data_IF_100775349617
#
_entry.id   IF_100775349617
#
_cell.length_a   1.000
_cell.length_b   1.000
_cell.length_c   1.000
_cell.angle_alpha   90.00
_cell.angle_beta   90.00
_cell.angle_gamma   90.00
#
_symmetry.space_group_name_H-M   'P 1'
#
loop_
_entity.id
_entity.type
_entity.pdbx_description
1 polymer ?
#
# COMPACT_ATOMS: atom_id res chain seq x y z
N UNK A 1 22.46 -6.59 18.37
CA UNK A 1 22.92 -8.07 17.27
C UNK A 1 21.97 -7.73 16.55
N UNK A 2 21.90 -7.85 15.18
CA UNK A 2 20.66 -7.80 14.34
C UNK A 2 20.30 -9.18 14.41
N UNK A 3 19.20 -9.98 14.76
CA UNK A 3 18.84 -11.48 14.41
C UNK A 3 19.38 -12.05 13.34
N UNK A 4 19.99 -13.23 13.59
CA UNK A 4 19.97 -14.17 12.55
C UNK A 4 19.10 -14.01 11.21
N UNK A 5 19.24 -13.84 9.96
CA UNK A 5 17.73 -13.83 8.96
C UNK A 5 17.45 -15.67 8.83
N UNK A 6 16.34 -15.79 9.64
CA UNK A 6 15.87 -16.92 9.35
C UNK A 6 15.10 -16.52 8.10
N UNK A 7 15.40 -16.88 7.04
CA UNK A 7 14.88 -16.93 5.85
C UNK A 7 13.66 -18.18 5.57
N UNK A 8 12.47 -18.02 5.19
CA UNK A 8 11.61 -18.35 5.03
C UNK A 8 11.97 -19.04 4.13
N UNK A 9 11.68 -21.29 3.97
CA UNK A 9 11.89 -21.72 2.67
C UNK A 9 11.25 -21.29 1.41
N UNK A 10 11.91 -21.19 0.42
CA UNK A 10 11.34 -20.48 -1.15
C UNK A 10 10.27 -21.30 -0.83
N UNK A 11 9.29 -22.49 -0.96
CA UNK A 11 8.17 -23.57 -1.00
C UNK A 11 7.47 -22.54 -0.23
N UNK A 12 7.51 -22.39 1.25
CA UNK A 12 6.92 -21.53 1.92
C UNK A 12 5.96 -20.56 1.73
N UNK A 13 7.28 -19.14 1.70
CA UNK A 13 7.49 -18.11 0.26
C UNK A 13 5.88 -18.03 -0.17
N UNK A 14 6.22 -19.22 -1.51
CA UNK A 14 5.27 -19.07 -2.37
C UNK A 14 3.92 -19.36 -1.92
N UNK A 15 3.64 -20.56 -1.07
CA UNK A 15 2.38 -20.44 -0.57
C UNK A 15 1.80 -19.54 -0.18
N UNK A 16 2.37 -18.52 0.55
CA UNK A 16 2.14 -17.76 1.10
C UNK A 16 1.54 -16.26 0.20
N UNK A 17 2.39 -15.97 -0.51
CA UNK A 17 1.98 -15.26 -1.43
C UNK A 17 0.59 -15.50 -2.30
N UNK A 18 1.01 -16.72 -2.63
CA UNK A 18 -0.31 -17.49 -3.35
C UNK A 18 -1.69 -17.71 -2.75
N UNK A 19 -1.64 -17.69 -1.22
CA UNK A 19 -2.56 -17.63 -0.47
C UNK A 19 -3.47 -15.93 -0.16
N UNK A 20 -2.65 -15.03 -0.15
CA UNK A 20 -2.78 -13.25 -0.53
C UNK A 20 -3.39 -13.00 -1.63
N UNK A 21 -2.64 -13.74 -2.83
CA UNK A 21 -3.06 -13.41 -4.25
C UNK A 21 -4.52 -13.91 -4.59
N UNK A 22 -4.70 -15.04 -3.91
CA UNK A 22 -6.47 -15.61 -4.04
C UNK A 22 -7.25 -15.08 -2.96
N UNK A 23 -6.84 -14.33 -2.29
CA UNK A 23 -7.73 -13.40 -0.85
C UNK A 23 -7.73 -12.31 -1.67
N UNK A 24 -6.82 -11.45 -2.49
CA UNK A 24 -6.88 -9.80 -3.05
C UNK A 24 -8.09 -10.65 -4.78
N UNK A 25 -8.07 -11.19 -5.22
CA UNK A 25 -8.40 -11.49 -6.24
C UNK A 25 -10.15 -11.99 -5.55
N UNK A 26 -10.13 -12.51 -4.93
CA UNK A 26 -11.93 -12.43 -4.24
C UNK A 26 -12.54 -10.85 -3.99
N UNK A 27 -11.46 -10.33 -2.76
CA UNK A 27 -11.77 -9.09 -2.77
C UNK A 27 -12.12 -8.44 -3.40
N UNK A 28 -11.27 -7.87 -4.74
CA UNK A 28 -11.38 -7.01 -6.09
C UNK A 28 -12.85 -6.84 -6.42
N UNK A 29 -13.56 -7.87 -6.75
CA UNK A 29 -14.95 -7.57 -7.54
C UNK A 29 -15.86 -6.79 -6.54
N UNK A 30 -15.76 -7.07 -4.76
CA UNK A 30 -16.47 -6.27 -3.88
C UNK A 30 -15.88 -5.11 -3.92
N UNK A 31 -15.14 -4.57 -3.62
CA UNK A 31 -14.01 -3.80 -3.52
C UNK A 31 -14.11 -2.62 -4.34
N UNK A 32 -14.52 -2.98 -5.91
CA UNK A 32 -15.15 -2.18 -6.86
C UNK A 32 -16.45 -1.91 -6.76
N UNK A 33 -17.28 -2.31 -6.28
CA UNK A 33 -18.45 -2.16 -6.19
C UNK A 33 -19.30 -1.15 -5.18
N UNK A 34 -18.16 -1.18 -3.81
CA UNK A 34 -18.54 -0.72 -2.46
C UNK A 34 -18.31 0.92 -2.50
N UNK A 35 -18.95 1.41 -1.76
CA UNK A 35 -19.10 2.72 -1.65
C UNK A 35 -17.68 3.00 -0.89
N UNK A 36 -16.98 2.43 -0.53
CA UNK A 36 -15.75 2.92 0.19
C UNK A 36 -14.60 3.69 -1.05
N UNK A 37 -14.90 2.67 -2.00
CA UNK A 37 -13.80 2.81 -3.28
C UNK A 37 -14.98 3.93 -4.06
N UNK A 38 -15.89 4.25 -3.99
CA UNK A 38 -17.01 4.58 -4.76
C UNK A 38 -16.63 4.71 -6.19
N UNK A 39 -16.84 3.77 -7.31
CA UNK A 39 -16.06 3.77 -8.27
C UNK A 39 -16.62 4.64 -9.44
N UNK A 40 -18.01 4.56 -9.32
CA UNK A 40 -18.58 5.51 -10.25
C UNK A 40 -18.04 6.95 -9.96
N UNK A 41 -18.49 7.75 -8.73
CA UNK A 41 -17.84 8.76 -8.83
C UNK A 41 -16.56 9.22 -8.95
N UNK A 42 -15.54 8.20 -9.10
CA UNK A 42 -14.46 7.95 -9.61
C UNK A 42 -14.45 8.14 -10.94
N UNK A 43 -14.93 7.36 -11.72
CA UNK A 43 -14.73 7.68 -12.88
C UNK A 43 -15.13 8.66 -13.74
N UNK A 44 -16.11 9.72 -12.92
CA UNK A 44 -16.31 10.80 -13.17
C UNK A 44 -15.94 12.33 -13.36
N UNK A 45 -14.45 11.54 -12.21
CA UNK A 45 -12.96 12.47 -12.17
C UNK A 45 -13.06 12.83 -10.56
N UNK A 46 -13.95 12.39 -10.11
CA UNK A 46 -13.37 11.92 -8.51
C UNK A 46 -12.11 11.76 -8.24
N UNK A 47 -11.19 12.44 -7.56
CA UNK A 47 -9.59 11.98 -6.91
C UNK A 47 -9.67 10.84 -6.05
N UNK A 48 -8.80 9.75 -5.97
CA UNK A 48 -8.81 9.47 -4.81
C UNK A 48 -7.70 9.27 -4.36
N UNK A 49 -6.84 10.28 -4.48
CA UNK A 49 -6.14 10.04 -3.31
C UNK A 49 -6.37 11.02 -2.38
N UNK A 50 -5.90 11.15 -0.91
CA UNK A 50 -5.68 12.09 -0.32
C UNK A 50 -4.93 13.67 0.16
N UNK A 51 -5.36 14.19 1.02
CA UNK A 51 -4.54 15.72 1.11
C UNK A 51 -3.07 15.25 1.76
N UNK A 52 -2.87 13.78 2.50
CA UNK A 52 -1.17 13.72 3.17
C UNK A 52 -0.42 13.13 1.91
N UNK A 53 -1.08 12.26 0.61
CA UNK A 53 -0.14 11.87 -0.25
C UNK A 53 -0.16 13.15 -1.19
N UNK A 54 -0.92 14.09 -1.43
CA UNK A 54 -1.17 15.06 -2.45
C UNK A 54 0.06 16.29 -1.85
N UNK A 55 -0.08 16.19 -0.54
CA UNK A 55 0.89 17.40 0.18
C UNK A 55 2.52 16.60 -0.34
N UNK A 56 2.52 15.39 0.05
CA UNK A 56 3.64 15.04 0.53
C UNK A 56 4.28 14.50 -1.55
N UNK A 57 3.68 14.53 -2.24
CA UNK A 57 4.57 14.00 -3.78
C UNK A 57 5.00 15.11 -4.16
N UNK A 58 4.03 16.36 -3.92
CA UNK A 58 4.30 17.30 -5.26
C UNK A 58 3.74 17.64 -6.24
N UNK A 59 4.55 18.20 -7.72
CA UNK A 59 4.07 18.43 -8.85
C UNK A 59 4.76 16.89 -9.34
N UNK A 60 3.82 16.26 -9.84
CA UNK A 60 4.18 15.13 -10.66
C UNK A 60 3.83 15.36 -12.20
N UNK A 61 3.42 16.52 -12.98
CA UNK A 61 3.54 16.40 -14.26
C UNK A 61 4.61 16.02 -14.88
N UNK A 62 4.52 15.20 -16.03
CA UNK A 62 5.46 14.97 -16.93
C UNK A 62 6.85 13.91 -16.24
N UNK A 63 6.20 13.66 -14.52
CA UNK A 63 7.22 12.53 -14.42
C UNK A 63 7.16 11.29 -14.67
N UNK A 64 8.05 10.35 -14.78
CA UNK A 64 7.59 9.28 -14.59
C UNK A 64 7.26 8.52 -12.99
N UNK A 65 6.34 8.07 -13.18
CA UNK A 65 5.50 7.26 -11.46
C UNK A 65 5.44 5.93 -11.70
N UNK A 66 6.04 5.16 -10.86
CA UNK A 66 5.79 3.91 -10.41
C UNK A 66 4.56 3.86 -9.05
N UNK A 67 3.66 2.96 -8.92
CA UNK A 67 2.83 2.88 -8.25
C UNK A 67 3.10 1.45 -7.43
N UNK A 68 3.90 0.83 -6.64
CA UNK A 68 3.47 -0.55 -5.99
C UNK A 68 2.49 -0.86 -5.38
N UNK A 69 1.66 -2.01 -5.73
CA UNK A 69 0.25 -2.78 -4.65
C UNK A 69 -0.28 -1.98 -5.42
N UNK A 70 -0.66 -1.76 -6.42
CA UNK A 70 -1.82 -0.69 -7.15
C UNK A 70 -3.29 -1.10 -6.73
N UNK A 71 -3.55 -2.14 -6.40
CA UNK A 71 -4.86 -2.92 -6.58
C UNK A 71 -5.39 -2.36 -8.02
N UNK A 72 -6.93 -2.05 -8.13
CA UNK A 72 -7.70 -1.76 -9.36
C UNK A 72 -7.01 -0.32 -9.59
N UNK A 73 -6.05 0.12 -9.30
CA UNK A 73 -5.76 1.28 -10.32
C UNK A 73 -6.00 3.11 -10.17
N UNK A 74 -6.80 3.02 -9.00
CA UNK A 74 -7.59 4.54 -8.52
C UNK A 74 -6.52 5.87 -8.41
N UNK A 75 -5.65 5.51 -7.70
CA UNK A 75 -4.40 6.36 -7.15
C UNK A 75 -3.55 6.29 -8.24
N UNK A 76 -3.59 5.13 -9.15
CA UNK A 76 -2.61 5.35 -10.38
C UNK A 76 -3.28 6.31 -11.29
N UNK A 77 -4.83 6.08 -11.57
CA UNK A 77 -5.44 6.92 -12.29
C UNK A 77 -5.55 8.12 -12.05
N UNK A 78 -5.23 8.57 -10.95
CA UNK A 78 -5.34 10.08 -10.34
C UNK A 78 -4.09 10.29 -10.43
N UNK A 79 -3.11 10.05 -10.33
CA UNK A 79 -1.65 10.56 -11.14
C UNK A 79 -1.91 10.81 -12.07
N UNK A 80 -1.94 9.59 -13.02
CA UNK A 80 -2.38 10.07 -14.46
C UNK A 80 -2.93 11.70 -14.70
N UNK A 81 -3.91 11.49 -14.13
CA UNK A 81 -4.84 12.75 -14.17
C UNK A 81 -4.32 13.85 -13.95
N UNK A 82 -3.19 14.19 -13.40
CA UNK A 82 -2.65 15.46 -12.49
C UNK A 82 -1.35 15.53 -13.44
N UNK A 83 -0.99 14.12 -14.29
CA UNK A 83 -0.07 14.37 -15.50
C UNK A 83 1.02 13.73 -15.72
N UNK A 84 0.89 12.64 -14.89
CA UNK A 84 2.36 11.68 -14.27
C UNK A 84 2.24 10.98 -15.45
N UNK A 85 3.34 10.25 -15.89
CA UNK A 85 3.29 8.67 -16.83
C UNK A 85 3.07 7.59 -15.61
N UNK A 86 2.35 7.24 -15.62
CA UNK A 86 2.44 6.28 -14.50
C UNK A 86 2.12 4.98 -14.94
N UNK A 87 2.78 3.53 -14.28
CA UNK A 87 2.87 2.16 -14.69
C UNK A 87 2.77 1.71 -12.71
N UNK A 88 1.42 1.06 -12.91
CA UNK A 88 1.19 0.49 -11.55
C UNK A 88 1.21 -0.82 -11.88
N UNK A 89 1.20 -1.72 -10.25
CA UNK A 89 1.87 -2.87 -10.61
C UNK A 89 1.33 -3.71 -9.24
N UNK A 90 0.56 -4.73 -9.44
CA UNK A 90 -0.41 -5.53 -8.29
C UNK A 90 -0.30 -7.01 -8.80
N UNK A 91 0.18 -7.37 -8.14
CA UNK A 91 0.15 -9.20 -7.71
C UNK A 91 -1.12 -9.82 -8.35
N UNK A 92 -2.33 -9.22 -7.83
CA UNK A 92 -3.56 -9.75 -8.57
C UNK A 92 -3.81 -9.44 -9.94
N UNK A 93 -4.09 -10.47 -10.53
CA UNK A 93 -4.63 -10.46 -11.85
C UNK A 93 -6.07 -9.83 -12.27
N UNK A 94 -7.00 -9.79 -11.31
CA UNK A 94 -8.01 -9.81 -11.42
C UNK A 94 -8.40 -8.49 -10.98
N UNK A 95 -7.13 -7.88 -10.43
CA UNK A 95 -7.23 -6.35 -9.80
C UNK A 95 -6.91 -5.66 -11.17
N UNK A 96 -5.22 -6.54 -11.81
CA UNK A 96 -5.02 -5.31 -13.21
C UNK A 96 -6.01 -5.50 -14.24
N UNK A 97 -6.71 -6.58 -14.43
CA UNK A 97 -7.65 -6.66 -15.09
C UNK A 97 -8.39 -5.50 -15.20
N UNK A 98 -9.37 -5.05 -13.88
CA UNK A 98 -10.55 -4.02 -13.80
C UNK A 98 -9.93 -2.52 -13.69
N UNK A 99 -8.13 -2.69 -13.58
CA UNK A 99 -7.73 -1.46 -13.51
C UNK A 99 -7.25 -0.93 -14.85
N UNK A 100 -7.16 -2.00 -15.90
CA UNK A 100 -6.87 -1.75 -17.20
C UNK A 100 -8.07 -1.24 -17.99
N UNK A 101 -9.13 -1.90 -17.82
CA UNK A 101 -10.43 -1.60 -18.04
C UNK A 101 -10.87 -0.56 -17.43
N UNK A 102 -11.09 0.16 -16.17
CA UNK A 102 -11.26 1.54 -15.82
C UNK A 102 -10.41 2.71 -16.56
N UNK A 103 -8.80 2.13 -16.73
CA UNK A 103 -8.04 3.33 -17.42
C UNK A 103 -8.49 3.21 -18.85
N UNK A 104 -9.03 2.00 -19.51
CA UNK A 104 -9.17 2.34 -20.42
C UNK A 104 -10.67 3.03 -21.31
N UNK A 105 -11.65 2.58 -20.11
CA UNK A 105 -13.05 3.00 -19.79
C UNK A 105 -13.40 4.94 -19.41
N UNK A 106 -12.43 5.10 -19.31
CA UNK A 106 -12.22 7.26 -18.73
C UNK A 106 -11.34 7.53 -19.68
N UNK A 107 -10.82 6.91 -20.54
CA UNK A 107 -9.58 7.82 -21.61
C UNK A 107 -8.67 8.23 -20.86
N UNK A 108 -8.32 7.38 -19.44
CA UNK A 108 -6.72 8.09 -18.99
C UNK A 108 -5.82 6.84 -19.09
N UNK A 109 -4.62 7.13 -19.71
CA UNK A 109 -3.64 6.32 -19.69
C UNK A 109 -2.76 6.20 -19.00
N UNK A 110 -2.63 4.37 -18.41
CA UNK A 110 -1.93 4.18 -17.54
C UNK A 110 -1.27 2.59 -17.92
N UNK A 111 -0.21 2.46 -17.75
CA UNK A 111 0.21 1.15 -17.97
C UNK A 111 0.38 -0.12 -16.92
N UNK A 112 -0.17 -0.87 -16.76
CA UNK A 112 -0.78 -1.59 -15.87
C UNK A 112 -0.27 -3.13 -15.94
N UNK A 113 0.87 -3.55 -14.65
CA UNK A 113 1.49 -4.57 -15.06
C UNK A 113 1.01 -5.50 -13.96
N UNK A 114 0.97 -6.78 -13.96
CA UNK A 114 0.47 -8.24 -13.24
C UNK A 114 1.74 -8.55 -12.54
N UNK A 115 2.31 -8.41 -11.56
CA UNK A 115 3.38 -8.98 -11.01
C UNK A 115 3.77 -8.87 -9.26
N UNK A 116 4.32 -9.53 -8.81
CA UNK A 116 5.34 -9.00 -7.12
C UNK A 116 5.89 -8.49 -7.39
N UNK A 117 6.07 -7.55 -6.36
CA UNK A 117 6.89 -6.55 -6.33
C UNK A 117 8.22 -6.85 -5.67
N UNK A 118 8.20 -8.13 -5.38
CA UNK A 118 9.26 -8.86 -4.05
C UNK A 118 10.14 -9.67 -5.32
N UNK A 119 9.87 -9.24 -6.44
CA UNK A 119 10.84 -9.95 -7.73
C UNK A 119 10.47 -8.59 -9.07
N UNK A 120 9.42 -7.68 -9.37
CA UNK A 120 9.45 -6.69 -10.05
C UNK A 120 10.80 -6.53 -10.78
N UNK A 121 10.99 -6.78 -12.11
CA UNK A 121 11.65 -6.30 -12.89
C UNK A 121 11.44 -5.95 -14.02
N UNK A 122 11.48 -4.32 -14.54
CA UNK A 122 11.33 -3.90 -15.56
C UNK A 122 12.50 -2.76 -16.01
N UNK A 123 12.58 -2.73 -17.22
CA UNK A 123 13.46 -2.58 -18.13
C UNK A 123 13.57 -0.55 -17.90
N UNK A 124 12.92 -0.10 -16.79
CA UNK A 124 12.87 1.34 -16.70
C UNK A 124 12.80 1.56 -15.33
N UNK A 125 13.40 3.23 -15.02
CA UNK A 125 13.60 3.81 -13.83
C UNK A 125 12.91 4.57 -14.24
N UNK A 126 11.90 5.25 -12.83
CA UNK A 126 11.13 6.05 -12.76
C UNK A 126 11.33 6.97 -11.40
N UNK A 127 10.74 8.75 -11.97
CA UNK A 127 11.39 9.64 -10.93
C UNK A 127 10.76 9.80 -9.55
N UNK A 128 9.62 8.88 -9.65
CA UNK A 128 8.77 8.57 -8.06
C UNK A 128 8.48 7.23 -8.40
N UNK A 129 8.24 6.68 -7.06
CA UNK A 129 8.07 5.34 -6.75
C UNK A 129 7.08 5.74 -5.13
N UNK A 130 5.61 5.18 -5.63
CA UNK A 130 4.54 5.38 -4.68
C UNK A 130 4.39 4.12 -4.21
N UNK A 131 3.77 4.01 -2.68
CA UNK A 131 3.03 2.96 -2.23
C UNK A 131 2.00 3.50 -1.46
N UNK A 132 0.94 3.33 -0.93
CA UNK A 132 0.42 3.48 0.29
C UNK A 132 -0.78 2.54 0.51
N UNK A 133 -0.64 2.65 1.78
CA UNK A 133 -1.80 2.13 2.56
C UNK A 133 -2.29 0.78 2.57
N UNK A 134 -2.07 0.10 3.85
CA UNK A 134 -1.83 -1.13 4.06
C UNK A 134 -1.23 -2.52 3.29
N UNK A 135 -0.23 -2.18 3.08
CA UNK A 135 0.49 -2.82 1.75
C UNK A 135 2.19 -3.64 1.93
N UNK A 136 2.52 -2.85 3.42
CA UNK A 136 3.77 -3.33 4.08
C UNK A 136 3.33 -4.71 4.63
N UNK A 137 2.01 -5.03 5.33
CA UNK A 137 1.89 -6.18 5.85
C UNK A 137 2.10 -7.39 5.47
N UNK A 138 1.71 -7.15 3.92
CA UNK A 138 1.53 -8.67 2.92
C UNK A 138 2.78 -8.63 2.27
N UNK A 139 4.44 -8.27 2.88
CA UNK A 139 5.16 -8.41 2.39
C UNK A 139 6.40 -9.78 3.39
N UNK A 140 6.78 -10.37 2.91
CA UNK A 140 7.50 -11.58 4.24
C UNK A 140 9.19 -10.91 4.23
N UNK A 141 9.67 -9.67 3.27
CA UNK A 141 10.89 -9.74 2.94
C UNK A 141 10.68 -8.41 2.15
N UNK A 142 11.06 -7.41 3.92
CA UNK A 142 11.06 -5.97 3.29
C UNK A 142 12.79 -5.39 2.40
N UNK A 143 13.64 -6.43 3.02
CA UNK A 143 14.94 -6.19 2.06
C UNK A 143 14.57 -6.22 0.56
N UNK A 144 13.97 -7.00 0.04
CA UNK A 144 13.85 -7.64 -1.59
C UNK A 144 13.07 -6.31 -1.90
N UNK A 145 11.69 -5.81 -1.05
CA UNK A 145 10.65 -4.55 -1.91
C UNK A 145 11.58 -3.72 -1.55
N UNK A 146 12.59 -3.01 -1.20
CA UNK A 146 13.44 -2.17 -0.70
C UNK A 146 14.20 -2.14 -2.20
N UNK A 147 14.62 -3.06 -1.83
CA UNK A 147 16.05 -3.68 -3.22
C UNK A 147 15.03 -3.61 -4.53
N UNK A 148 13.71 -3.76 -5.11
CA UNK A 148 13.22 -3.63 -5.72
C UNK A 148 12.55 -2.11 -5.95
N UNK A 149 12.59 -1.16 -4.84
CA UNK A 149 12.60 -0.02 -4.84
C UNK A 149 13.87 1.17 -5.93
N UNK A 150 14.68 0.80 -4.98
CA UNK A 150 16.40 1.05 -5.31
C UNK A 150 16.91 0.48 -6.69
N UNK A 151 16.47 -0.63 -7.48
CA UNK A 151 16.67 -0.52 -8.68
C UNK A 151 16.24 0.09 -10.09
N UNK A 152 14.67 0.45 -9.34
CA UNK A 152 13.73 0.84 -10.34
C UNK A 152 13.82 2.97 -9.91
N UNK A 153 14.12 3.18 -8.72
CA UNK A 153 14.42 4.58 -8.96
C UNK A 153 15.27 5.11 -9.34
N UNK A 154 14.93 6.34 -10.67
CA UNK A 154 16.38 6.92 -11.01
C UNK A 154 17.11 7.38 -9.54
N UNK A 155 18.50 7.64 -9.69
CA UNK A 155 18.86 8.99 -9.55
C UNK A 155 18.69 9.54 -8.86
N UNK A 156 18.52 10.41 -7.56
CA UNK A 156 17.69 11.52 -7.00
C UNK A 156 16.02 11.58 -7.63
N UNK A 157 15.75 10.16 -7.77
CA UNK A 157 14.49 10.45 -7.64
C UNK A 157 13.69 10.16 -6.15
N UNK A 158 12.59 10.24 -6.14
CA UNK A 158 11.96 10.15 -5.11
C UNK A 158 10.97 8.62 -4.75
N UNK A 159 11.03 8.08 -3.79
CA UNK A 159 10.10 6.94 -3.24
C UNK A 159 9.15 7.70 -1.99
N UNK A 160 8.35 7.59 -2.09
CA UNK A 160 7.00 8.11 -1.30
C UNK A 160 6.03 6.74 -0.60
N UNK A 161 6.39 6.31 0.84
CA UNK A 161 5.18 5.55 1.60
C UNK A 161 4.04 6.61 2.38
N UNK A 162 2.97 6.37 2.14
CA UNK A 162 2.00 6.73 3.04
C UNK A 162 1.85 5.46 3.34
N UNK A 163 1.86 5.00 4.74
CA UNK A 163 1.08 3.82 5.17
C UNK A 163 0.35 3.88 6.56
N UNK A 164 -0.60 2.96 7.08
CA UNK A 164 -0.65 2.73 8.25
C UNK A 164 0.20 2.73 9.44
N UNK A 165 0.62 3.43 10.51
CA UNK A 165 1.33 3.03 11.63
C UNK A 165 1.40 2.31 12.24
N UNK A 166 2.10 0.91 12.29
CA UNK A 166 2.29 0.27 12.92
C UNK A 166 1.63 -0.19 14.48
N UNK A 167 1.86 0.88 15.18
CA UNK A 167 1.06 1.36 16.47
C UNK A 167 -0.49 0.84 16.62
N UNK A 168 -1.29 1.42 15.33
CA UNK A 168 -2.48 1.62 15.05
C UNK A 168 -3.35 -0.17 15.38
N UNK A 169 -2.29 -1.32 14.98
CA UNK A 169 -3.20 -2.34 14.86
C UNK A 169 -2.41 -2.33 16.74
N UNK A 170 -1.82 -2.58 17.25
CA UNK A 170 -1.41 -2.67 18.46
C UNK A 170 -2.69 -2.12 19.46
N UNK A 171 -3.20 -1.06 18.98
CA UNK A 171 -4.25 -0.15 19.90
C UNK A 171 -5.73 -0.58 19.78
N UNK A 172 -5.70 -1.57 18.81
CA UNK A 172 -6.83 -2.29 18.34
C UNK A 172 -7.22 -3.44 19.40
N UNK A 173 -6.29 -3.70 20.17
CA UNK A 173 -6.34 -5.08 20.84
C UNK A 173 -6.14 -6.42 20.15
N UNK A 174 -5.96 -6.64 18.73
CA UNK A 174 -6.27 -7.77 18.42
C UNK A 174 -4.93 -8.71 18.40
N UNK A 175 -4.04 -8.60 19.21
CA UNK A 175 -3.07 -9.45 19.79
C UNK A 175 -1.67 -9.53 18.66
N UNK A 176 -1.51 -8.43 18.26
CA UNK A 176 -0.72 -8.13 16.97
C UNK A 176 0.94 -8.27 17.60
N UNK A 177 1.45 -8.59 17.13
CA UNK A 177 2.82 -8.23 17.73
C UNK A 177 3.62 -6.84 16.86
N UNK A 178 4.23 -6.42 17.53
CA UNK A 178 5.06 -5.00 17.16
C UNK A 178 6.23 -5.46 16.37
N UNK A 179 7.35 -6.36 16.89
CA UNK A 179 7.61 -7.20 15.89
C UNK A 179 8.32 -7.98 14.91
N UNK A 180 8.79 -7.75 13.76
CA UNK A 180 8.67 -9.16 12.72
C UNK A 180 9.22 -9.97 13.31
N UNK A 181 7.97 -11.10 12.79
CA UNK A 181 8.61 -12.54 12.84
C UNK A 181 8.90 -12.88 11.38
N UNK A 182 9.52 -13.80 11.14
CA UNK A 182 9.93 -14.39 9.72
C UNK A 182 8.28 -15.49 9.42
N UNK A 183 7.60 -15.94 10.55
CA UNK A 183 5.91 -16.74 10.20
C UNK A 183 4.72 -15.61 10.55
N UNK A 184 3.87 -15.66 9.15
CA UNK A 184 3.01 -14.88 9.23
C UNK A 184 2.18 -15.19 10.43
N UNK A 185 1.33 -14.02 10.55
CA UNK A 185 0.11 -14.14 11.33
C UNK A 185 -0.91 -14.83 10.36
N UNK A 186 -1.84 -16.01 10.30
CA UNK A 186 -2.28 -16.51 9.32
C UNK A 186 -4.02 -16.53 9.92
N UNK A 187 -4.76 -15.95 9.05
CA UNK A 187 -5.57 -15.54 9.57
C UNK A 187 -7.11 -16.00 8.49
N UNK A 188 -8.71 -16.35 8.99
CA UNK A 188 -9.42 -16.31 8.19
C UNK A 188 -10.53 -15.58 8.32
N UNK A 189 -10.49 -14.18 7.77
CA UNK A 189 -11.01 -13.02 7.93
C UNK A 189 -13.11 -13.65 7.37
N UNK A 190 -13.62 -13.31 8.03
CA UNK A 190 -15.16 -13.14 7.80
C UNK A 190 -15.75 -11.55 6.90
N UNK A 191 -15.45 -11.22 5.78
CA UNK A 191 -15.64 -10.13 5.15
C UNK A 191 -14.39 -9.42 4.66
N UNK A 192 -14.75 -8.02 4.57
CA UNK A 192 -13.04 -7.42 4.37
C UNK A 192 -13.67 -5.98 4.66
N UNK A 193 -12.46 -4.97 4.50
CA UNK A 193 -12.55 -3.30 5.17
C UNK A 193 -13.95 -2.66 4.53
N UNK A 194 -14.34 -3.10 3.71
CA UNK A 194 -15.28 -2.66 2.61
C UNK A 194 -16.55 -2.97 3.28
N UNK A 195 -17.73 -2.26 2.76
CA UNK A 195 -19.01 -2.90 2.28
C UNK A 195 -18.99 -3.91 1.58
N UNK A 196 -20.30 -4.45 1.69
CA UNK A 196 -21.12 -5.97 0.36
C UNK A 196 -20.05 -7.02 0.22
N UNK A 197 -19.15 -6.73 1.71
CA UNK A 197 -18.31 -8.24 1.90
C UNK A 197 -18.15 -9.00 2.57
N UNK A 198 -20.04 -8.78 3.48
CA UNK A 198 -20.23 -10.14 4.80
C UNK A 198 -20.04 -11.42 4.49
N UNK A 199 -20.18 -11.93 3.32
CA UNK A 199 -20.49 -13.62 2.90
C UNK A 199 -19.24 -13.81 2.29
N UNK A 200 -18.14 -12.81 2.36
CA UNK A 200 -16.46 -13.24 1.60
C UNK A 200 -16.23 -14.23 2.64
N UNK A 201 -15.33 -15.48 2.80
CA UNK A 201 -14.21 -16.04 3.68
C UNK A 201 -12.57 -15.98 2.90
N UNK A 202 -11.99 -15.22 3.67
CA UNK A 202 -10.92 -15.47 2.60
C UNK A 202 -9.65 -15.88 3.95
N UNK A 203 -8.80 -16.08 3.64
CA UNK A 203 -7.71 -17.21 4.57
C UNK A 203 -6.44 -15.85 3.42
N UNK A 204 -5.52 -15.08 4.76
CA UNK A 204 -4.37 -14.20 4.55
C UNK A 204 -3.26 -14.46 5.08
N UNK A 205 -2.04 -14.01 4.95
CA UNK A 205 -1.24 -13.99 5.23
C UNK A 205 -0.34 -12.86 5.90
N UNK A 206 -0.32 -12.09 6.90
CA UNK A 206 0.21 -10.79 7.49
C UNK A 206 1.52 -11.05 8.25
N UNK A 207 2.23 -10.16 8.18
CA UNK A 207 3.69 -10.16 8.66
C UNK A 207 3.27 -8.25 9.07
N UNK A 208 4.17 -8.33 10.78
CA UNK A 208 4.14 -7.17 11.71
C UNK A 208 5.70 -6.59 11.18
N UNK A 209 5.89 -5.74 10.99
CA UNK A 209 7.14 -4.68 10.54
C UNK A 209 7.01 -3.54 11.79
N UNK A 210 7.92 -3.23 11.90
CA UNK A 210 8.34 -2.06 13.20
C UNK A 210 8.72 -0.83 12.28
N UNK A 211 8.78 0.40 12.24
CA UNK A 211 9.18 1.47 11.91
C UNK A 211 11.00 1.44 11.40
N UNK A 212 11.32 0.24 12.44
CA UNK A 212 12.87 0.33 12.21
C UNK A 212 13.19 -0.57 11.14
N UNK A 213 12.24 -1.81 10.96
CA UNK A 213 11.97 -2.79 9.90
C UNK A 213 12.15 -2.01 8.79
N UNK A 214 11.00 -0.95 8.59
CA UNK A 214 10.69 -0.46 7.27
C UNK A 214 12.45 0.75 6.84
N UNK A 215 12.69 1.38 7.85
CA UNK A 215 13.89 2.16 7.61
C UNK A 215 15.30 1.59 7.43
N UNK A 216 15.48 0.43 8.14
CA UNK A 216 16.63 -0.70 7.48
C UNK A 216 16.80 -1.11 6.39
N UNK A 217 15.54 -1.60 6.00
CA UNK A 217 15.43 -2.49 4.57
C UNK A 217 16.02 -1.25 3.82
N UNK A 218 14.91 0.11 3.78
CA UNK A 218 15.39 1.15 2.50
C UNK A 218 16.43 1.57 2.46
N UNK A 219 17.54 2.09 3.69
CA UNK A 219 18.44 2.33 4.64
C UNK A 219 20.04 1.54 3.36
N UNK A 220 19.68 0.03 3.96
CA UNK A 220 20.57 -1.24 3.65
C UNK A 220 20.45 -1.39 2.19
N UNK A 221 19.54 -0.83 0.99
CA UNK A 221 19.53 -0.73 -0.16
C UNK A 221 19.56 0.31 -1.00
N UNK A 222 21.14 1.54 -0.17
CA UNK A 222 21.12 2.34 -0.85
C UNK A 222 19.76 3.92 -0.84
N UNK A 223 18.63 3.75 -0.29
CA UNK A 223 17.83 4.64 -0.52
C UNK A 223 17.81 5.44 0.99
N UNK A 224 18.27 6.86 0.93
CA UNK A 224 18.17 7.60 2.14
C UNK A 224 16.66 8.08 2.49
N UNK A 225 16.49 7.62 3.61
CA UNK A 225 15.48 8.53 4.33
C UNK A 225 15.44 10.05 4.40
N UNK A 226 14.85 11.13 3.70
CA UNK A 226 15.01 12.31 3.81
C UNK A 226 14.02 13.27 4.24
N UNK A 227 12.50 12.45 4.72
CA UNK A 227 11.19 12.75 5.03
C UNK A 227 10.69 11.60 6.43
N UNK A 228 10.65 12.30 7.01
CA UNK A 228 9.46 11.13 7.91
C UNK A 228 8.05 12.05 8.86
N UNK A 229 6.98 11.73 8.60
CA UNK A 229 6.15 12.57 9.51
C UNK A 229 4.72 11.52 10.10
N UNK A 230 4.22 11.89 11.27
CA UNK A 230 3.59 10.97 11.78
C UNK A 230 2.02 11.89 11.70
N UNK A 231 0.99 11.53 11.55
CA UNK A 231 -0.88 12.19 11.65
C UNK A 231 -1.19 11.31 13.18
N UNK A 232 -1.97 12.04 13.48
CA UNK A 232 -2.84 11.66 14.24
C UNK A 232 -4.09 11.58 14.16
N UNK A 233 -4.22 10.47 13.01
CA UNK A 233 -6.13 10.70 11.99
C UNK A 233 -5.40 9.52 11.35
N UNK A 234 -7.06 9.42 10.80
CA UNK A 234 -6.78 8.32 9.44
C UNK A 234 -7.45 9.00 8.59
N UNK A 235 -6.89 9.24 7.03
CA UNK A 235 -7.93 10.03 6.11
C UNK A 235 -9.21 8.74 5.73
N UNK A 236 -9.19 7.77 6.30
CA UNK A 236 -10.20 6.75 6.19
C UNK A 236 -11.14 6.11 6.97
N UNK A 237 -12.46 6.08 7.07
CA UNK A 237 -13.47 5.78 8.05
C UNK A 237 -13.14 4.08 8.04
N UNK A 238 -12.55 3.77 9.45
CA UNK A 238 -12.14 2.18 9.29
C UNK A 238 -13.44 1.45 10.70
N UNK A 239 -13.23 0.61 10.64
CA UNK A 239 -13.83 -0.14 11.52
C UNK A 239 -13.80 -0.07 13.16
N UNK A 240 -14.47 0.54 14.13
CA UNK A 240 -14.52 1.42 15.56
C UNK A 240 -13.66 2.59 15.29
N UNK A 241 -13.76 3.51 14.08
CA UNK A 241 -13.44 4.67 13.94
C UNK A 241 -14.97 5.58 14.03
N UNK A 242 -14.37 6.71 14.31
CA UNK A 242 -15.48 8.12 14.27
C UNK A 242 -14.94 8.89 13.55
N UNK A 243 -15.57 10.32 13.11
CA UNK A 243 -14.96 11.37 12.05
C UNK A 243 -14.74 12.79 13.24
N UNK A 244 -13.82 12.94 13.32
CA UNK A 244 -12.97 14.12 14.43
C UNK A 244 -13.55 15.51 13.27
N UNK A 245 -13.16 15.81 11.72
CA UNK A 245 -13.41 16.54 11.23
C UNK A 245 -13.74 16.06 9.95
N UNK A 246 -13.42 16.43 8.67
CA UNK A 246 -13.69 16.51 7.62
C UNK A 246 -12.28 15.48 6.88
N UNK A 247 -12.84 14.25 6.63
CA UNK A 247 -11.50 13.78 6.01
C UNK A 247 -10.31 13.21 6.99
N UNK A 248 -10.53 13.25 8.63
CA UNK A 248 -10.18 12.54 9.57
C UNK A 248 -10.87 11.82 10.39
N UNK A 249 -10.20 10.97 10.41
CA UNK A 249 -10.89 9.77 11.25
C UNK A 249 -10.30 9.22 12.52
N UNK A 250 -10.69 8.99 13.94
CA UNK A 250 -10.05 8.35 14.58
C UNK A 250 -10.78 7.40 15.45
N UNK A 251 -10.19 6.18 16.21
CA UNK A 251 -10.74 5.45 17.24
C UNK A 251 -11.73 6.66 17.99
N UNK A 252 -12.68 5.80 18.30
CA UNK A 252 -13.70 6.13 19.53
C UNK A 252 -13.29 5.97 20.70
N UNK A 253 -12.52 5.56 21.00
CA UNK A 253 -11.79 4.70 22.79
C UNK A 253 -10.61 5.86 22.49
N UNK A 254 -9.89 6.56 21.63
CA UNK A 254 -8.88 7.56 21.45
C UNK A 254 -9.42 8.73 21.16
N UNK A 255 -10.36 9.38 21.06
CA UNK A 255 -10.95 10.25 20.21
C UNK A 255 -10.62 11.58 21.21
N UNK A 256 -10.20 11.60 22.32
CA UNK A 256 -9.65 12.57 23.22
C UNK A 256 -8.04 12.19 23.49
N UNK A 257 -7.37 11.27 22.55
CA UNK A 257 -6.01 11.07 22.91
C UNK A 257 -5.20 11.33 21.40
N UNK A 258 -3.90 11.87 21.05
CA UNK A 258 -3.13 11.68 20.48
C UNK A 258 -2.28 10.72 20.35
N UNK A 259 -2.94 9.87 18.88
CA UNK A 259 -2.22 8.74 18.75
C UNK A 259 -2.27 8.28 17.27
N UNK A 260 -0.50 7.64 16.78
CA UNK A 260 0.12 7.93 15.28
C UNK A 260 -1.30 7.06 14.89
N UNK A 261 -1.74 7.50 13.80
CA UNK A 261 -2.42 6.38 13.37
C UNK A 261 -1.91 6.44 11.71
N UNK A 262 -1.22 7.18 10.62
CA UNK A 262 -0.30 7.06 9.52
C UNK A 262 0.68 7.76 9.31
N UNK A 263 1.62 7.48 8.51
CA UNK A 263 2.88 8.14 8.61
C UNK A 263 2.82 8.34 6.78
N UNK A 264 3.74 9.48 6.45
CA UNK A 264 4.25 9.49 5.50
C UNK A 264 5.78 9.34 5.51
N UNK A 265 6.74 8.72 4.72
CA UNK A 265 7.98 8.42 4.53
C UNK A 265 8.65 8.84 3.30
N UNK A 266 9.60 9.58 3.18
CA UNK A 266 10.32 10.15 1.71
C UNK A 266 11.33 9.43 2.37
N UNK A 267 12.23 8.75 0.61
CA UNK A 267 13.55 8.36 0.66
C UNK A 267 13.82 8.63 -0.97
N UNK A 268 15.51 8.75 -0.87
CA UNK A 268 15.56 9.23 -2.27
C UNK A 268 16.99 8.00 -2.80
N UNK A 269 17.14 7.63 -4.09
CA UNK A 269 18.44 6.93 -4.29
C UNK A 269 19.75 7.63 -4.61
N UNK A 270 20.81 7.78 -4.14
CA UNK A 270 21.44 8.35 -3.85
C UNK A 270 22.75 8.29 -5.58
#
# INVERSE_FOLDING_TARGET
>A
MIPAKNHLNLTEFKKYIETNKKAWNKRTPIHLKSNFYNNEEFKKGMNSLKLIELNAVGDVKGKSLLHLQCHFGQDSISFARMGAIVTGVDFSDVAIKEAKKISEEINVPVKFVENNVLGLKLNEEFDIIFSSYGVIGWLPDLDKWASTIAIHLKKGGMFLLTEFHPFLELIKDNGYDYFYSPKPDIEIENGTYTDGGSKLITKTCWWNHSLTNIFSALESNGLKLTHFEEFDYSPFLLDGMTKKEEGKYVLETRRNKSTPYVFNLKATKK
#
